data_IF_696506320230
#
_entry.id   IF_696506320230
#
_cell.length_a   1.000
_cell.length_b   1.000
_cell.length_c   1.000
_cell.angle_alpha   90.00
_cell.angle_beta   90.00
_cell.angle_gamma   90.00
#
_symmetry.space_group_name_H-M   'P 1'
#
loop_
_entity.id
_entity.type
_entity.pdbx_description
1 polymer ?
#
# COMPACT_ATOMS: atom_id res chain seq x y z
N UNK A 1 -9.73 5.30 29.39
CA UNK A 1 -10.61 5.35 30.55
C UNK A 1 -10.88 6.60 30.42
N UNK A 2 -12.28 6.96 30.51
CA UNK A 2 -12.88 8.23 30.50
C UNK A 2 -12.18 8.83 31.85
N UNK A 3 -11.82 10.12 31.57
CA UNK A 3 -10.89 10.92 32.95
C UNK A 3 -9.64 10.75 32.87
N UNK A 4 -8.61 9.56 32.07
CA UNK A 4 -7.34 9.89 32.23
C UNK A 4 -6.79 10.49 31.02
N UNK A 5 -7.57 11.07 30.52
CA UNK A 5 -6.88 12.18 29.11
C UNK A 5 -5.84 13.65 29.87
N UNK A 6 -5.23 13.52 28.88
CA UNK A 6 -3.70 14.44 29.46
C UNK A 6 -4.21 15.68 28.06
N UNK A 7 -4.15 16.91 28.41
CA UNK A 7 -3.81 17.76 27.20
C UNK A 7 -2.79 18.49 27.62
N UNK A 8 -2.26 18.98 26.12
CA UNK A 8 -0.78 19.07 25.75
C UNK A 8 -0.85 20.39 24.94
N UNK A 9 -0.33 21.74 25.70
CA UNK A 9 0.06 22.90 24.67
C UNK A 9 0.72 22.58 23.82
N UNK A 10 0.42 22.21 22.30
CA UNK A 10 1.59 22.07 21.54
C UNK A 10 1.41 23.08 20.28
N UNK A 11 2.14 23.64 19.67
CA UNK A 11 2.41 23.90 18.24
C UNK A 11 2.06 23.44 17.31
N UNK A 12 2.47 21.86 16.89
CA UNK A 12 2.59 21.39 16.14
C UNK A 12 2.40 19.54 16.75
N UNK A 13 1.93 18.83 15.79
CA UNK A 13 1.91 17.02 16.29
C UNK A 13 2.00 16.20 15.13
N UNK A 14 3.19 15.89 15.17
CA UNK A 14 3.62 14.42 14.26
C UNK A 14 3.17 12.93 14.58
N UNK A 15 2.36 12.36 13.37
CA UNK A 15 1.56 11.22 13.90
C UNK A 15 2.31 10.57 12.71
N UNK A 16 2.94 9.20 13.58
CA UNK A 16 3.13 7.84 12.09
C UNK A 16 2.81 6.81 12.96
N UNK A 17 1.30 5.93 12.35
CA UNK A 17 1.73 4.53 12.59
C UNK A 17 1.45 3.43 11.36
N UNK A 18 2.65 3.32 11.71
CA UNK A 18 3.60 2.70 10.01
C UNK A 18 3.57 3.40 8.86
N UNK A 19 3.61 2.13 7.55
CA UNK A 19 3.66 2.64 6.37
C UNK A 19 2.82 1.34 5.70
N UNK A 20 2.23 1.85 4.70
CA UNK A 20 2.19 1.18 3.71
C UNK A 20 2.72 1.28 2.51
N UNK A 21 2.04 -0.35 1.46
CA UNK A 21 2.87 -0.05 0.22
C UNK A 21 2.06 0.46 -0.65
N UNK A 22 2.58 1.30 -1.41
CA UNK A 22 1.98 1.88 -3.03
C UNK A 22 2.02 0.62 -3.88
N UNK A 23 0.67 0.51 -4.08
CA UNK A 23 0.86 -1.20 -5.12
C UNK A 23 0.06 -0.39 -6.22
N UNK A 24 -0.89 0.61 -6.44
CA UNK A 24 -1.44 1.15 -7.37
C UNK A 24 -0.86 0.88 -8.80
N UNK A 25 0.50 0.98 -8.97
CA UNK A 25 1.04 0.65 -10.08
C UNK A 25 1.17 -0.57 -10.92
N UNK A 26 1.38 -1.51 -9.72
CA UNK A 26 1.26 -2.61 -9.95
C UNK A 26 -0.08 -3.31 -9.96
N UNK A 27 -1.15 -2.96 -9.64
CA UNK A 27 -2.15 -3.03 -9.95
C UNK A 27 -3.16 -2.57 -11.23
N UNK A 28 -2.57 -1.85 -11.81
CA UNK A 28 -2.79 -1.42 -13.33
C UNK A 28 -1.93 -2.24 -13.83
N UNK A 29 -0.99 -2.47 -14.01
CA UNK A 29 0.02 -3.94 -14.67
C UNK A 29 -0.38 -4.63 -14.76
N UNK A 30 -1.80 -5.56 -13.94
CA UNK A 30 -2.45 -6.15 -13.87
C UNK A 30 -1.56 -7.41 -13.04
N UNK A 31 -0.63 -7.10 -12.13
CA UNK A 31 0.51 -7.75 -11.18
C UNK A 31 -0.98 -8.20 -10.10
N UNK A 32 -0.68 -9.47 -9.64
CA UNK A 32 -1.33 -9.99 -8.60
C UNK A 32 -1.17 -9.25 -7.27
N UNK A 33 -1.54 -9.14 -6.32
CA UNK A 33 -1.51 -8.49 -4.36
C UNK A 33 -1.61 -9.51 -4.00
N UNK A 34 -1.14 -9.70 -2.80
CA UNK A 34 -1.75 -10.66 -1.70
C UNK A 34 -1.77 -9.67 -0.55
N UNK A 35 -2.67 -9.94 0.70
CA UNK A 35 -3.19 -9.19 1.92
C UNK A 35 -2.11 -9.89 3.14
N UNK A 36 -1.13 -9.28 3.38
CA UNK A 36 -0.11 -9.51 4.76
C UNK A 36 0.00 -8.86 5.36
N UNK A 37 -0.88 -8.30 6.60
CA UNK A 37 -1.04 -7.30 7.32
C UNK A 37 0.51 -6.94 8.15
N UNK A 38 1.35 -8.03 8.10
CA UNK A 38 2.63 -8.07 9.25
C UNK A 38 3.88 -7.74 7.95
N UNK A 39 3.43 -7.17 6.71
CA UNK A 39 4.24 -6.67 5.79
C UNK A 39 3.74 -5.44 5.13
N UNK A 40 2.56 -4.92 6.03
CA UNK A 40 1.90 -3.58 6.04
C UNK A 40 0.54 -3.77 4.85
N UNK A 41 0.21 -4.58 5.04
CA UNK A 41 -0.84 -4.65 4.05
C UNK A 41 -0.95 -5.12 2.55
N UNK A 42 -1.42 -4.81 2.14
CA UNK A 42 -1.50 -5.43 0.77
C UNK A 42 -0.28 -5.09 0.03
N UNK A 43 0.43 -6.22 -0.40
CA UNK A 43 1.76 -6.10 -1.04
C UNK A 43 1.74 -6.90 -2.37
N UNK A 44 2.79 -6.70 -3.48
CA UNK A 44 2.73 -7.10 -5.03
C UNK A 44 3.60 -8.98 -4.57
N UNK A 45 2.57 -9.66 -5.19
CA UNK A 45 3.38 -11.31 -5.29
C UNK A 45 4.38 -11.46 -5.99
N UNK A 46 5.35 -11.75 -5.46
CA UNK A 46 6.52 -11.98 -6.01
C UNK A 46 7.36 -13.50 -5.85
N UNK A 47 8.05 -14.34 -6.56
CA UNK A 47 8.33 -15.18 -6.52
C UNK A 47 10.20 -14.81 -5.67
N UNK A 48 10.79 -16.01 -5.33
CA UNK A 48 12.06 -15.55 -4.77
C UNK A 48 13.29 -14.84 -5.52
N UNK A 49 13.08 -14.78 -6.72
CA UNK A 49 13.71 -13.71 -8.13
C UNK A 49 12.80 -12.27 -8.03
N UNK A 50 12.38 -11.97 -7.40
CA UNK A 50 11.24 -10.99 -7.57
C UNK A 50 10.19 -10.52 -9.04
N UNK A 51 10.20 -11.87 -9.39
CA UNK A 51 9.42 -11.66 -10.80
C UNK A 51 7.86 -11.40 -10.13
N UNK A 52 6.92 -11.02 -10.50
CA UNK A 52 5.57 -10.77 -10.59
C UNK A 52 4.96 -11.59 -11.45
N UNK A 53 3.27 -12.15 -11.28
CA UNK A 53 3.17 -12.78 -12.41
C UNK A 53 3.03 -12.22 -13.79
N UNK A 54 3.12 -11.01 -14.10
CA UNK A 54 3.08 -10.60 -15.53
C UNK A 54 4.73 -10.76 -16.06
N UNK A 55 4.47 -11.14 -16.82
CA UNK A 55 6.43 -11.32 -17.77
C UNK A 55 6.57 -10.00 -18.18
N UNK A 56 8.05 -10.01 -17.45
CA UNK A 56 8.67 -8.48 -17.79
C UNK A 56 8.44 -7.66 -16.65
N UNK A 57 7.79 -8.05 -15.46
CA UNK A 57 7.22 -6.64 -14.17
C UNK A 57 8.19 -7.96 -13.54
N UNK A 58 8.86 -6.80 -12.42
CA UNK A 58 9.93 -6.99 -11.27
C UNK A 58 9.29 -5.92 -10.55
N UNK A 59 9.05 -6.34 -9.49
CA UNK A 59 8.55 -5.81 -7.92
C UNK A 59 9.68 -5.72 -7.02
N UNK A 60 10.13 -4.43 -6.95
CA UNK A 60 11.57 -4.54 -5.40
C UNK A 60 11.30 -3.02 -4.60
N UNK A 61 11.72 -3.76 -3.75
CA UNK A 61 11.53 -2.32 -2.45
C UNK A 61 10.41 -2.85 -1.99
N UNK A 62 9.66 -1.67 -0.61
CA UNK A 62 8.77 -1.66 -0.25
C UNK A 62 7.18 -2.03 -0.34
N UNK A 63 7.04 -2.18 -1.81
CA UNK A 63 6.39 -2.67 -2.68
C UNK A 63 5.75 -4.31 -2.62
N UNK A 64 6.75 -5.04 -1.70
CA UNK A 64 6.79 -6.61 -1.91
C UNK A 64 6.66 -6.78 -0.04
N UNK A 65 6.39 -5.30 0.89
CA UNK A 65 6.32 -5.70 1.90
C UNK A 65 7.30 -4.77 2.83
N UNK A 66 7.18 -3.94 3.57
CA UNK A 66 7.51 -2.87 4.60
C UNK A 66 8.55 -3.73 5.59
N UNK A 67 10.25 -3.67 4.95
CA UNK A 67 10.77 -3.91 5.15
C UNK A 67 12.21 -3.39 5.89
N UNK A 68 12.36 -2.03 5.60
CA UNK A 68 13.09 -1.21 6.31
C UNK A 68 14.25 -0.62 5.02
N UNK A 69 14.88 0.54 4.62
CA UNK A 69 15.59 0.54 3.97
C UNK A 69 17.03 -0.27 3.00
N UNK A 70 17.56 -1.20 4.44
CA UNK A 70 18.67 -2.40 3.68
C UNK A 70 17.39 -3.44 3.30
N UNK A 71 16.13 -4.13 3.21
CA UNK A 71 15.86 -5.02 2.67
C UNK A 71 15.71 -4.10 0.90
N UNK A 72 15.28 -3.22 0.89
CA UNK A 72 14.51 -2.11 -0.57
C UNK A 72 16.07 -2.08 -1.21
N UNK A 73 17.61 -2.34 -0.65
CA UNK A 73 18.80 -2.51 -1.55
C UNK A 73 18.79 -3.08 -1.69
N UNK A 74 18.61 -4.51 -0.84
CA UNK A 74 19.19 -5.64 -1.28
C UNK A 74 17.97 -6.22 -2.39
N UNK A 75 16.65 -5.64 -2.42
CA UNK A 75 15.93 -6.32 -3.57
C UNK A 75 16.34 -5.81 -4.85
N UNK A 76 16.42 -4.30 -4.60
CA UNK A 76 16.73 -3.47 -5.53
C UNK A 76 18.63 -3.83 -6.69
N UNK A 77 19.12 -4.99 -5.96
CA UNK A 77 20.52 -5.92 -6.35
C UNK A 77 19.66 -7.13 -7.05
N UNK A 78 18.76 -7.35 -6.42
CA UNK A 78 18.44 -8.23 -6.41
C UNK A 78 17.35 -8.53 -8.18
N UNK A 79 17.13 -7.52 -8.43
CA UNK A 79 16.11 -7.25 -9.11
C UNK A 79 17.15 -7.29 -10.75
N UNK A 80 18.25 -5.82 -10.41
CA UNK A 80 19.25 -5.73 -11.34
C UNK A 80 19.98 -6.94 -11.82
N UNK A 81 20.19 -8.00 -11.21
CA UNK A 81 20.60 -9.40 -11.09
C UNK A 81 19.97 -10.04 -12.53
N UNK A 82 18.55 -9.91 -11.53
CA UNK A 82 17.17 -11.25 -12.40
C UNK A 82 17.29 -10.27 -14.15
N UNK A 83 17.53 -8.77 -14.02
CA UNK A 83 17.03 -8.24 -15.50
C UNK A 83 18.35 -8.75 -16.20
N UNK A 84 19.63 -9.09 -15.81
CA UNK A 84 20.93 -9.00 -16.59
C UNK A 84 20.71 -9.96 -16.87
N UNK A 85 19.98 -11.02 -15.97
CA UNK A 85 19.87 -13.08 -16.62
C UNK A 85 18.84 -12.84 -17.81
N UNK A 86 17.94 -11.92 -17.62
CA UNK A 86 16.87 -12.25 -18.75
C UNK A 86 17.25 -11.74 -19.85
N UNK A 87 18.20 -10.32 -20.27
CA UNK A 87 19.01 -10.17 -21.01
C UNK A 87 19.57 -10.52 -21.84
N UNK A 88 20.43 -12.26 -21.19
CA UNK A 88 21.02 -12.62 -21.56
C UNK A 88 23.17 -12.22 -21.68
N UNK A 89 22.96 -10.89 -20.51
CA UNK A 89 23.72 -10.52 -20.16
C UNK A 89 24.37 -11.27 -18.98
N UNK A 90 23.73 -12.01 -18.03
CA UNK A 90 24.74 -12.55 -16.82
C UNK A 90 25.34 -13.59 -17.31
N UNK A 91 26.79 -13.59 -17.47
CA UNK A 91 28.14 -14.47 -17.89
C UNK A 91 29.21 -15.03 -16.76
N UNK A 92 28.50 -14.52 -15.23
CA UNK A 92 29.32 -15.26 -14.69
C UNK A 92 28.81 -15.66 -13.05
N UNK A 93 29.01 -16.28 -13.33
CA UNK A 93 28.75 -17.86 -11.84
C UNK A 93 29.39 -17.21 -10.34
N UNK A 94 29.92 -16.54 -10.32
CA UNK A 94 30.82 -15.58 -9.35
C UNK A 94 29.19 -15.22 -8.36
N UNK A 95 28.33 -14.09 -9.28
CA UNK A 95 26.98 -14.00 -9.03
C UNK A 95 26.39 -14.45 -8.10
N UNK A 96 26.41 -15.47 -7.96
CA UNK A 96 25.51 -16.84 -7.35
C UNK A 96 25.36 -16.94 -6.20
N UNK A 97 26.74 -16.63 -5.38
CA UNK A 97 26.76 -16.62 -4.12
C UNK A 97 26.32 -15.00 -3.76
N UNK A 98 26.75 -14.15 -4.68
CA UNK A 98 26.49 -12.88 -3.88
C UNK A 98 24.21 -12.90 -3.92
N UNK A 99 24.26 -13.41 -4.67
CA UNK A 99 22.63 -13.69 -5.56
C UNK A 99 22.08 -14.20 -4.28
N UNK A 100 22.51 -15.54 -3.70
CA UNK A 100 22.29 -16.46 -2.50
C UNK A 100 22.40 -15.59 -1.05
N UNK A 101 23.49 -14.73 -0.82
CA UNK A 101 23.39 -14.16 0.13
C UNK A 101 22.18 -12.58 0.19
N UNK A 102 22.08 -11.90 -0.81
CA UNK A 102 20.97 -10.91 -0.66
C UNK A 102 19.34 -11.71 -0.56
N UNK A 103 19.58 -13.08 -1.31
CA UNK A 103 18.27 -13.39 -0.88
C UNK A 103 17.93 -13.83 0.64
N UNK A 104 19.43 -14.44 1.70
CA UNK A 104 19.56 -14.47 2.65
C UNK A 104 19.01 -13.09 3.71
N UNK A 105 19.74 -11.84 3.23
CA UNK A 105 19.37 -11.15 4.15
C UNK A 105 18.28 -10.29 4.09
N UNK A 106 17.75 -10.18 2.79
CA UNK A 106 16.29 -10.61 2.43
C UNK A 106 15.59 -10.70 3.12
N UNK A 107 15.33 -11.99 3.53
CA UNK A 107 14.36 -13.39 4.47
C UNK A 107 14.89 -12.41 5.98
N UNK A 108 15.82 -12.35 6.38
CA UNK A 108 16.36 -11.51 7.21
C UNK A 108 15.63 -10.46 7.92
N UNK A 109 15.52 -9.46 7.13
CA UNK A 109 15.34 -8.41 7.27
C UNK A 109 13.46 -8.07 6.99
N UNK A 110 12.89 -9.25 6.02
CA UNK A 110 10.97 -9.09 6.04
C UNK A 110 11.33 -10.19 7.94
N UNK A 111 11.75 -10.75 8.32
CA UNK A 111 11.70 -11.30 9.60
C UNK A 111 11.80 -10.38 10.42
N UNK A 112 12.98 -9.45 11.02
CA UNK A 112 12.61 -8.47 11.44
C UNK A 112 11.72 -7.57 11.66
N UNK A 113 11.59 -7.07 10.51
CA UNK A 113 10.12 -6.12 10.13
C UNK A 113 8.67 -6.14 10.89
N UNK A 114 8.25 -7.76 10.26
CA UNK A 114 7.29 -8.48 10.94
C UNK A 114 6.96 -7.72 12.66
N UNK A 115 7.94 -8.39 13.30
CA UNK A 115 8.08 -7.34 14.97
C UNK A 115 7.97 -6.04 14.93
N UNK A 116 8.54 -5.42 13.77
CA UNK A 116 8.74 -3.98 14.46
C UNK A 116 7.18 -3.31 13.97
N UNK A 117 6.34 -3.64 12.52
CA UNK A 117 5.56 -3.50 11.90
C UNK A 117 4.30 -3.38 12.58
N UNK A 118 4.69 -4.38 13.61
CA UNK A 118 3.20 -4.97 14.67
C UNK A 118 3.48 -4.02 15.86
N UNK A 119 4.69 -3.72 16.54
CA UNK A 119 4.81 -2.16 17.17
C UNK A 119 3.93 -1.36 16.72
N UNK A 120 3.79 -0.66 15.37
CA UNK A 120 3.31 0.25 15.28
C UNK A 120 2.23 0.44 14.67
N UNK A 121 1.20 -0.84 14.26
CA UNK A 121 -0.35 -1.07 13.82
C UNK A 121 -1.24 -0.74 14.81
N UNK A 122 -2.06 0.25 14.11
CA UNK A 122 -2.91 0.52 15.25
C UNK A 122 -3.98 -0.56 15.34
N UNK A 123 -4.29 -1.29 16.63
CA UNK A 123 -5.66 -1.75 16.35
C UNK A 123 -6.50 -1.35 15.45
N UNK A 124 -7.09 -2.44 14.37
CA UNK A 124 -8.39 -1.77 13.99
C UNK A 124 -9.50 -1.75 14.58
N UNK A 125 -9.75 -2.24 15.43
CA UNK A 125 -10.77 -2.30 16.54
C UNK A 125 -11.04 -0.89 17.32
N UNK A 126 -10.00 -0.57 17.80
CA UNK A 126 -9.50 1.01 18.08
C UNK A 126 -9.96 2.20 17.06
N UNK A 127 -10.65 2.17 15.89
CA UNK A 127 -11.12 2.82 15.15
C UNK A 127 -12.64 2.87 15.10
N UNK A 128 -13.37 2.31 16.40
CA UNK A 128 -14.23 2.28 16.31
C UNK A 128 -14.96 3.48 17.34
N UNK A 129 -13.36 3.62 18.38
CA UNK A 129 -14.24 4.92 19.68
C UNK A 129 -13.51 5.96 18.79
N UNK A 130 -13.34 6.35 17.45
CA UNK A 130 -13.20 8.00 16.64
C UNK A 130 -14.83 8.31 16.60
N UNK A 131 -14.31 9.64 17.21
CA UNK A 131 -15.58 10.28 16.86
C UNK A 131 -16.49 10.36 15.41
N UNK A 132 -17.47 10.53 15.06
CA UNK A 132 -18.38 10.57 13.86
C UNK A 132 -18.33 11.42 13.28
N UNK A 133 -17.69 12.41 13.82
CA UNK A 133 -17.43 13.58 13.04
C UNK A 133 -15.66 13.39 12.60
N UNK A 134 -15.20 12.60 13.15
CA UNK A 134 -13.55 12.66 12.46
C UNK A 134 -13.65 12.54 10.99
N UNK A 135 -12.85 13.36 10.57
CA UNK A 135 -12.67 13.24 8.74
C UNK A 135 -11.46 12.37 8.59
N UNK A 136 -11.96 11.06 7.34
CA UNK A 136 -11.46 10.38 7.28
C UNK A 136 -10.64 10.71 5.67
N UNK A 137 -11.28 11.03 5.12
CA UNK A 137 -10.78 11.76 3.40
C UNK A 137 -11.08 13.32 3.64
N UNK A 138 -9.92 13.51 3.53
CA UNK A 138 -9.91 15.02 3.80
C UNK A 138 -9.95 15.75 2.34
N UNK A 139 -9.92 15.02 1.10
CA UNK A 139 -10.33 16.01 -0.08
C UNK A 139 -11.94 15.72 -0.02
N UNK A 140 -12.57 15.04 -0.04
CA UNK A 140 -13.97 14.99 0.07
C UNK A 140 -14.71 15.17 1.01
N UNK A 141 -14.39 15.56 2.24
CA UNK A 141 -14.54 16.02 3.39
C UNK A 141 -15.48 14.61 3.97
N UNK A 142 -15.24 13.47 3.83
CA UNK A 142 -15.52 12.09 4.05
C UNK A 142 -15.33 11.87 5.56
N UNK A 143 -16.17 12.27 6.52
CA UNK A 143 -15.99 11.60 8.14
C UNK A 143 -16.61 9.89 8.25
N UNK A 144 -15.98 10.05 9.85
CA UNK A 144 -16.27 8.58 10.31
C UNK A 144 -17.67 8.10 10.16
N UNK A 145 -18.55 8.69 10.71
CA UNK A 145 -20.25 8.73 10.64
C UNK A 145 -20.75 7.90 9.47
N UNK A 146 -19.94 8.51 8.20
CA UNK A 146 -20.96 8.61 6.99
C UNK A 146 -20.56 7.75 6.30
N UNK A 147 -19.15 7.21 6.68
CA UNK A 147 -18.52 5.52 6.64
C UNK A 147 -19.51 4.76 7.26
N UNK A 148 -19.70 4.70 8.54
CA UNK A 148 -20.94 4.21 9.25
C UNK A 148 -22.04 3.91 8.56
N UNK A 149 -22.98 5.18 8.36
CA UNK A 149 -24.02 5.19 7.83
C UNK A 149 -24.23 4.39 6.45
N UNK A 150 -22.74 4.64 5.49
CA UNK A 150 -22.86 3.51 4.26
C UNK A 150 -22.86 1.75 4.05
N UNK A 151 -22.15 1.69 5.23
CA UNK A 151 -21.74 0.29 5.56
C UNK A 151 -23.24 0.00 6.43
N UNK A 152 -23.87 0.28 7.00
CA UNK A 152 -25.20 0.08 7.69
C UNK A 152 -26.43 -0.27 6.44
N UNK A 153 -25.64 0.85 5.28
CA UNK A 153 -27.07 0.69 4.13
C UNK A 153 -26.75 -0.87 3.28
N UNK A 154 -25.35 -0.94 3.62
CA UNK A 154 -24.69 -2.40 2.73
C UNK A 154 -23.42 -2.18 1.75
N UNK A 155 -22.88 -1.09 1.77
CA UNK A 155 -21.69 -0.78 1.65
C UNK A 155 -20.11 -1.67 1.52
N UNK A 156 -20.57 -2.82 2.06
CA UNK A 156 -19.25 -3.44 2.45
C UNK A 156 -17.98 -3.82 1.98
N UNK A 157 -17.69 -2.71 0.65
CA UNK A 157 -16.44 -2.83 0.01
C UNK A 157 -16.58 -2.04 -0.57
N UNK A 158 -14.43 -1.04 -0.72
CA UNK A 158 -14.23 0.25 -1.02
C UNK A 158 -14.57 0.70 -2.08
N UNK A 159 -15.33 -0.04 -3.17
CA UNK A 159 -15.67 0.87 -4.30
C UNK A 159 -16.89 1.08 -3.72
N UNK A 160 -17.90 0.54 -3.15
CA UNK A 160 -19.28 0.59 -3.03
C UNK A 160 -19.39 1.84 -2.09
N UNK A 161 -18.61 1.94 -1.28
CA UNK A 161 -18.26 3.05 -0.46
C UNK A 161 -17.58 4.11 -0.85
N UNK A 162 -16.81 4.00 -2.07
CA UNK A 162 -16.71 5.34 -3.32
C UNK A 162 -17.90 5.61 -3.54
N UNK A 163 -18.88 4.92 -4.10
CA UNK A 163 -19.68 5.10 -4.86
C UNK A 163 -21.18 6.43 -3.86
N UNK A 164 -21.26 5.64 -2.91
CA UNK A 164 -22.17 6.12 -1.86
C UNK A 164 -21.62 7.59 -1.61
N UNK A 165 -20.31 8.02 -0.58
CA UNK A 165 -19.38 8.57 -0.47
C UNK A 165 -18.79 9.59 -0.40
N UNK A 166 -18.33 9.24 -1.95
CA UNK A 166 -16.91 10.20 -2.91
C UNK A 166 -15.82 9.98 -2.11
N UNK A 167 -15.69 9.11 -1.17
CA UNK A 167 -14.10 8.59 -0.27
C UNK A 167 -13.23 8.22 -1.91
N UNK A 168 -12.16 8.75 -1.45
CA UNK A 168 -10.76 8.47 -2.64
C UNK A 168 -11.18 9.45 -4.13
N UNK A 169 -12.23 10.02 -4.21
CA UNK A 169 -12.28 11.00 -5.26
C UNK A 169 -11.47 11.48 -5.74
N UNK A 170 -11.39 12.51 -4.32
CA UNK A 170 -10.30 13.62 -4.66
C UNK A 170 -8.91 13.59 -5.32
N UNK A 171 -8.27 14.73 -5.34
CA UNK A 171 -6.77 14.74 -5.97
C UNK A 171 -5.54 13.47 -5.24
N UNK A 172 -5.95 13.17 -4.46
CA UNK A 172 -5.10 12.26 -3.48
C UNK A 172 -5.38 10.91 -4.51
N UNK A 173 -6.46 10.67 -4.90
CA UNK A 173 -6.98 9.52 -5.53
C UNK A 173 -6.81 8.16 -4.16
N UNK A 174 -7.39 8.51 -2.76
CA UNK A 174 -7.46 7.51 -2.04
C UNK A 174 -5.92 7.03 -1.24
N UNK A 175 -4.90 7.79 -1.85
CA UNK A 175 -2.99 7.80 -0.98
C UNK A 175 -3.64 7.84 0.20
N UNK A 176 -4.18 8.42 1.24
CA UNK A 176 -4.08 8.53 2.53
C UNK A 176 -5.31 8.32 3.13
N UNK A 177 -7.00 8.20 3.00
CA UNK A 177 -7.49 7.74 3.38
C UNK A 177 -7.81 6.33 2.99
N UNK A 178 -7.70 5.77 2.18
CA UNK A 178 -7.44 4.38 1.78
C UNK A 178 -7.51 2.93 2.72
N UNK A 179 -6.11 3.44 3.20
CA UNK A 179 -5.54 2.38 4.79
C UNK A 179 -6.45 2.39 5.76
N UNK A 180 -6.55 3.65 6.07
CA UNK A 180 -7.90 3.58 7.05
C UNK A 180 -9.32 3.35 6.57
N UNK A 181 -9.86 3.59 5.71
CA UNK A 181 -11.14 2.72 5.33
C UNK A 181 -10.87 1.53 5.02
N UNK A 182 -9.64 1.05 4.89
CA UNK A 182 -9.93 -0.31 4.86
C UNK A 182 -9.44 -1.10 6.03
N UNK A 183 -8.82 -0.46 6.64
CA UNK A 183 -9.14 -0.93 8.65
C UNK A 183 -10.55 -0.79 9.05
N UNK A 184 -11.49 0.48 8.82
CA UNK A 184 -12.82 0.29 9.33
C UNK A 184 -13.81 -0.48 8.61
N UNK A 185 -13.92 -0.75 7.12
CA UNK A 185 -14.38 -1.91 6.45
C UNK A 185 -14.00 -3.01 7.03
N UNK A 186 -12.77 -3.18 7.65
CA UNK A 186 -12.70 -4.57 8.13
C UNK A 186 -13.46 -4.97 9.62
N UNK A 187 -13.23 -4.07 10.18
CA UNK A 187 -13.75 -3.87 11.73
C UNK A 187 -15.26 -3.45 12.03
N UNK A 188 -16.01 -2.93 10.70
CA UNK A 188 -17.44 -2.76 10.44
C UNK A 188 -18.13 -3.79 10.12
N UNK A 189 -17.07 -4.63 8.95
CA UNK A 189 -18.03 -5.66 8.12
C UNK A 189 -17.65 -6.93 8.87
N UNK A 190 -16.53 -6.82 9.89
CA UNK A 190 -16.25 -7.71 11.17
C UNK A 190 -15.53 -9.16 9.76
N UNK A 191 -14.57 -8.65 8.59
CA UNK A 191 -14.26 -9.34 7.62
C UNK A 191 -12.75 -9.45 7.88
N UNK A 192 -11.91 -9.93 6.76
CA UNK A 192 -10.53 -10.43 6.51
C UNK A 192 -10.10 -9.07 5.39
N UNK A 193 -8.96 -8.66 5.79
CA UNK A 193 -8.77 -7.37 4.68
C UNK A 193 -8.72 -7.68 3.27
N UNK A 194 -8.93 -9.57 3.06
CA UNK A 194 -8.71 -9.90 1.79
C UNK A 194 -10.44 -9.89 0.97
N UNK A 195 -11.10 -9.98 1.83
CA UNK A 195 -12.28 -10.02 1.87
C UNK A 195 -12.95 -9.06 1.30
N UNK A 196 -12.50 -8.00 1.87
CA UNK A 196 -12.46 -6.38 1.98
C UNK A 196 -12.74 -5.84 0.40
N UNK A 197 -10.71 -6.52 0.04
CA UNK A 197 -10.44 -5.83 -1.41
C UNK A 197 -9.74 -4.34 -1.08
N UNK A 198 -9.96 -3.78 -2.44
CA UNK A 198 -8.92 -2.91 -2.62
C UNK A 198 -9.94 -1.82 -3.30
N UNK A 199 -9.73 -0.75 -3.55
CA UNK A 199 -10.22 0.25 -4.57
C UNK A 199 -9.81 0.06 -6.05
N UNK A 200 -10.54 -0.04 -7.06
CA UNK A 200 -10.53 0.07 -8.42
C UNK A 200 -9.17 0.91 -9.30
N UNK A 201 -8.10 1.02 -9.26
CA UNK A 201 -7.06 2.11 -9.75
C UNK A 201 -7.60 1.63 -11.29
N UNK A 202 -7.49 3.46 -11.72
CA UNK A 202 -7.53 4.24 -13.06
C UNK A 202 -6.60 4.68 -13.47
N UNK A 203 -6.25 4.77 -15.06
CA UNK A 203 -4.86 5.76 -15.39
C UNK A 203 -5.79 7.30 -15.43
N UNK A 204 -5.01 8.14 -15.54
CA UNK A 204 -3.79 8.63 -14.84
C UNK A 204 -3.39 8.50 -13.32
N UNK A 205 -2.69 7.44 -13.07
CA UNK A 205 -1.90 6.90 -11.55
C UNK A 205 -1.58 8.29 -10.64
N UNK A 206 -1.76 9.54 -11.45
CA UNK A 206 -0.99 10.34 -10.59
C UNK A 206 -1.76 11.67 -11.99
N UNK A 207 -2.02 13.15 -11.41
CA UNK A 207 -2.59 14.16 -11.99
C UNK A 207 -1.50 14.03 -13.38
N UNK A 208 -2.05 14.09 -14.32
CA UNK A 208 -1.11 14.71 -15.58
C UNK A 208 -1.84 16.10 -16.10
N UNK A 209 -1.24 17.15 -16.67
CA UNK A 209 -1.96 17.85 -17.52
C UNK A 209 -2.48 17.51 -19.08
N UNK A 210 -3.48 18.58 -19.49
CA UNK A 210 -3.64 17.67 -20.42
C UNK A 210 -2.77 17.94 -22.00
N UNK A 211 -2.39 19.20 -21.48
CA UNK A 211 -1.25 19.84 -22.23
C UNK A 211 -0.23 18.65 -22.63
N UNK A 212 0.68 18.79 -21.78
CA UNK A 212 1.66 17.40 -21.52
C UNK A 212 1.16 15.95 -22.42
N UNK A 213 -0.42 15.38 -21.97
CA UNK A 213 -0.71 14.27 -22.87
C UNK A 213 -0.87 14.54 -24.34
N UNK A 214 -1.34 16.13 -24.85
CA UNK A 214 -1.48 16.15 -25.86
C UNK A 214 -0.45 16.83 -26.73
N UNK A 215 0.81 16.73 -25.78
CA UNK A 215 2.43 17.16 -26.56
C UNK A 215 3.06 15.68 -26.63
N UNK A 216 2.64 14.81 -26.17
CA UNK A 216 3.09 13.29 -26.23
C UNK A 216 2.78 12.65 -27.08
N UNK A 217 1.33 12.90 -27.79
CA UNK A 217 1.00 12.63 -28.69
C UNK A 217 1.35 12.77 -29.99
N UNK A 218 1.85 14.22 -30.01
CA UNK A 218 2.17 15.21 -31.13
C UNK A 218 3.68 14.38 -31.80
N UNK A 219 4.56 13.99 -30.64
CA UNK A 219 5.69 13.37 -30.38
C UNK A 219 5.98 11.89 -31.26
N UNK A 220 4.83 11.15 -31.12
CA UNK A 220 4.84 10.00 -31.88
C UNK A 220 4.11 9.81 -33.04
N UNK A 221 3.94 10.96 -33.18
CA UNK A 221 3.12 11.35 -34.98
C UNK A 221 4.08 11.97 -36.13
#
# INVERSE_FOLDING_TARGET
MPGSEKTYSVESLAIGYGFVPNVEAAQLAGCELEYQPEKGGWIVKVNDDLETNVAGIIAAGEITGIGGGQKSINEGKLAAYNILRHLGQEKDSSLARVVTKLKKERKHHLSFAKYFNSLYRVEPQSLLELSDETIVCRCESVTVGQIKEAVEMGCYNPNALKVATRCAMGKCQGRTCAPIIYDLLQVLCQKKGEEIGLFTVRPPLKPVSIKALQDSVRQQA
#
